data_IF_265429126333
#
_entry.id   IF_265429126333
#
_cell.length_a   1.000
_cell.length_b   1.000
_cell.length_c   1.000
_cell.angle_alpha   90.00
_cell.angle_beta   90.00
_cell.angle_gamma   90.00
#
_symmetry.space_group_name_H-M   'P 1'
#
loop_
_entity.id
_entity.type
_entity.pdbx_description
1 polymer ?
#
# COMPACT_ATOMS: atom_id res chain seq x y z
N UNK A 1 -14.91 14.77 -1.37
CA UNK A 1 -13.96 14.32 -0.64
C UNK A 1 -12.59 14.63 -0.45
N UNK A 2 -12.24 15.66 -0.75
CA UNK A 2 -10.92 16.16 -0.41
C UNK A 2 -10.80 16.41 1.05
N UNK A 3 -11.71 17.00 1.56
CA UNK A 3 -11.83 16.68 3.09
C UNK A 3 -11.08 15.92 4.12
N UNK A 4 -11.49 14.77 3.30
CA UNK A 4 -10.84 13.37 3.90
C UNK A 4 -9.51 13.18 4.57
N UNK A 5 -8.96 13.40 3.70
CA UNK A 5 -6.94 13.14 3.58
C UNK A 5 -6.60 14.52 4.95
N UNK A 6 -7.79 15.45 5.67
CA UNK A 6 -7.12 16.20 6.50
C UNK A 6 -7.17 15.37 7.94
N UNK A 7 -7.94 14.30 8.38
CA UNK A 7 -7.61 13.13 9.31
C UNK A 7 -7.34 11.94 9.17
N UNK A 8 -6.74 11.47 10.17
CA UNK A 8 -5.84 10.04 9.74
C UNK A 8 -6.88 8.94 9.23
N UNK A 9 -8.53 8.96 9.94
CA UNK A 9 -9.26 7.68 9.93
C UNK A 9 -9.77 7.90 8.00
N UNK A 10 -9.99 9.19 8.06
CA UNK A 10 -10.36 9.62 6.38
C UNK A 10 -9.64 9.14 5.48
N UNK A 11 -8.16 9.96 5.56
CA UNK A 11 -7.36 9.39 4.71
C UNK A 11 -6.89 7.67 4.65
N UNK A 12 -6.93 7.03 5.65
CA UNK A 12 -7.19 5.72 5.46
C UNK A 12 -8.61 5.04 4.68
N UNK A 13 -9.82 5.58 5.07
CA UNK A 13 -11.18 5.76 4.47
C UNK A 13 -10.51 5.27 2.50
N UNK A 14 -9.95 6.82 2.29
CA UNK A 14 -9.68 7.02 0.76
C UNK A 14 -8.86 6.08 0.37
N UNK A 15 -8.04 5.36 1.05
CA UNK A 15 -6.81 4.70 1.18
C UNK A 15 -8.09 3.24 0.43
N UNK A 16 -8.57 2.90 1.32
CA UNK A 16 -9.58 1.44 1.31
C UNK A 16 -10.05 1.48 0.00
N UNK A 17 -10.52 3.17 -0.40
CA UNK A 17 -11.93 3.07 -1.33
C UNK A 17 -10.96 2.91 -2.69
N UNK A 18 -9.70 3.41 -2.75
CA UNK A 18 -9.02 3.77 -4.06
C UNK A 18 -8.40 2.69 -3.95
N UNK A 19 -8.08 1.61 -3.30
CA UNK A 19 -6.97 0.78 -3.22
C UNK A 19 -7.32 -0.76 -3.19
N UNK A 20 -7.77 -0.78 -2.16
CA UNK A 20 -8.92 -2.18 -2.03
C UNK A 20 -10.18 -2.63 -2.36
N UNK A 21 -10.95 -1.34 -2.72
CA UNK A 21 -12.58 -1.77 -2.89
C UNK A 21 -12.12 -1.40 -4.54
N UNK A 22 -11.62 -0.68 -5.46
CA UNK A 22 -11.10 -0.50 -6.51
C UNK A 22 -10.97 -1.83 -7.17
N UNK A 23 -9.92 -2.70 -6.65
CA UNK A 23 -9.68 -3.71 -6.93
C UNK A 23 -10.32 -4.81 -6.39
N UNK A 24 -11.58 -4.98 -5.76
CA UNK A 24 -12.42 -5.70 -5.90
C UNK A 24 -13.82 -5.57 -6.59
N UNK A 25 -14.62 -4.44 -6.98
CA UNK A 25 -15.44 -4.36 -7.72
C UNK A 25 -15.32 -4.55 -9.18
N UNK A 26 -14.15 -3.64 -9.35
CA UNK A 26 -13.62 -4.03 -11.02
C UNK A 26 -12.31 -5.10 -11.31
N UNK A 27 -12.87 -5.98 -10.90
CA UNK A 27 -11.50 -7.65 -10.87
C UNK A 27 -11.81 -8.02 -11.76
N UNK A 28 -10.05 -8.18 -12.64
CA UNK A 28 -9.63 -8.60 -14.00
C UNK A 28 -10.05 -7.08 -14.30
N UNK A 29 -10.54 -6.03 -14.58
CA UNK A 29 -10.29 -4.96 -15.50
C UNK A 29 -9.13 -3.72 -15.13
N UNK A 30 -8.92 -2.65 -16.19
CA UNK A 30 -8.09 -1.93 -15.81
C UNK A 30 -8.43 -1.05 -14.67
N UNK A 31 -10.06 -0.63 -14.46
CA UNK A 31 -10.56 0.02 -13.27
C UNK A 31 -9.81 -0.39 -12.41
N UNK A 32 -9.02 -1.98 -12.32
CA UNK A 32 -8.93 -1.92 -10.23
C UNK A 32 -7.80 -1.23 -9.92
N UNK A 33 -7.09 -0.49 -11.13
CA UNK A 33 -5.41 -0.17 -10.40
C UNK A 33 -5.98 1.73 -11.16
N UNK A 34 -6.89 2.05 -10.68
CA UNK A 34 -7.32 3.55 -11.74
C UNK A 34 -6.81 4.08 -10.22
N UNK A 35 -6.64 4.14 -9.03
CA UNK A 35 -6.69 4.75 -7.47
C UNK A 35 -5.29 4.53 -7.08
N UNK A 36 -4.60 3.74 -8.04
CA UNK A 36 -3.02 3.59 -7.57
C UNK A 36 -2.64 4.71 -7.07
N UNK A 37 -2.31 5.34 -7.64
CA UNK A 37 -1.53 7.07 -8.12
C UNK A 37 -2.23 7.55 -6.97
N UNK A 38 -3.03 8.03 -7.23
CA UNK A 38 -3.46 8.83 -5.97
C UNK A 38 -3.84 8.20 -4.41
N UNK A 39 -3.89 6.70 -4.33
CA UNK A 39 -3.47 6.30 -3.06
C UNK A 39 -2.08 6.58 -2.90
N UNK A 40 -1.12 6.36 -3.24
CA UNK A 40 0.38 6.49 -3.36
C UNK A 40 0.12 8.21 -2.51
N UNK A 41 -0.46 9.11 -3.18
CA UNK A 41 -0.05 10.41 -2.72
C UNK A 41 -0.94 10.49 -1.28
N UNK A 42 -2.29 10.00 -1.03
CA UNK A 42 -2.34 10.25 0.86
C UNK A 42 -2.16 9.76 1.21
N UNK A 43 -1.10 8.42 1.21
CA UNK A 43 -0.05 7.79 2.16
C UNK A 43 0.92 8.42 2.77
N UNK A 44 1.92 9.26 1.08
CA UNK A 44 2.54 10.42 1.40
C UNK A 44 2.27 11.37 2.20
N UNK A 45 1.18 11.90 2.06
CA UNK A 45 0.94 13.02 2.75
C UNK A 45 0.43 12.90 4.18
N UNK A 46 -0.27 11.65 4.28
CA UNK A 46 -0.56 11.47 5.75
C UNK A 46 0.40 10.61 6.71
N UNK A 47 1.77 10.32 6.04
CA UNK A 47 3.13 10.17 6.92
C UNK A 47 3.49 11.70 7.31
N UNK A 48 3.44 12.67 6.49
CA UNK A 48 3.87 14.18 6.68
C UNK A 48 3.34 15.21 7.83
N UNK A 49 1.97 14.41 7.61
CA UNK A 49 0.53 14.60 8.74
C UNK A 49 0.65 13.64 10.01
N UNK A 50 1.69 12.62 10.13
CA UNK A 50 1.88 12.09 11.47
C UNK A 50 0.67 11.31 11.29
N UNK A 51 -0.42 10.88 10.43
CA UNK A 51 -1.47 10.46 10.66
C UNK A 51 -1.69 9.03 10.94
N UNK A 52 -0.13 8.20 10.76
CA UNK A 52 0.17 6.93 11.03
C UNK A 52 0.22 6.99 12.04
N UNK A 53 1.06 7.80 13.05
CA UNK A 53 1.00 8.11 14.76
C UNK A 53 0.47 7.65 15.42
N UNK A 54 -1.26 8.17 14.94
CA UNK A 54 -2.21 7.65 15.88
C UNK A 54 -3.14 6.91 15.89
N UNK A 55 -3.06 6.15 14.31
CA UNK A 55 -3.92 4.62 13.94
C UNK A 55 -3.16 3.68 15.03
N UNK A 56 -4.08 2.90 14.93
CA UNK A 56 -3.59 1.57 15.53
C UNK A 56 -2.52 0.75 14.28
N UNK A 57 -1.61 -0.54 14.55
CA UNK A 57 -0.56 -1.37 14.03
C UNK A 57 -1.43 -1.83 12.96
N UNK A 58 -2.13 -2.29 13.02
CA UNK A 58 -3.38 -2.57 11.57
C UNK A 58 -3.78 -1.87 10.54
N UNK A 59 -4.51 -0.70 11.18
CA UNK A 59 -4.50 0.50 10.41
C UNK A 59 -3.72 1.25 9.56
N UNK A 60 -2.19 1.40 10.79
CA UNK A 60 -1.21 1.63 9.75
C UNK A 60 -0.86 0.64 8.49
N UNK A 61 -0.77 -0.13 8.82
CA UNK A 61 -0.51 -1.05 7.89
C UNK A 61 -1.04 -1.02 6.75
N UNK A 62 -2.83 -0.90 6.99
CA UNK A 62 -3.82 -0.79 5.40
C UNK A 62 -3.54 0.92 5.05
N UNK A 63 -3.03 1.93 5.78
CA UNK A 63 -2.35 3.10 5.24
C UNK A 63 -1.35 2.94 3.96
N UNK A 64 -0.31 2.27 4.86
CA UNK A 64 0.81 2.03 4.20
C UNK A 64 0.79 1.09 2.71
N UNK A 65 -0.45 0.94 2.93
CA UNK A 65 -0.85 -0.69 2.11
C UNK A 65 -0.34 -0.10 -0.05
N UNK A 66 -0.48 1.72 -0.25
CA UNK A 66 0.03 1.78 -1.57
C UNK A 66 1.07 1.26 -1.93
N UNK A 67 1.91 1.66 -0.90
CA UNK A 67 3.55 1.31 -1.23
C UNK A 67 3.31 -0.15 -1.93
N UNK A 68 3.11 -0.98 -1.28
CA UNK A 68 2.71 -2.74 -1.38
C UNK A 68 2.27 -2.88 -3.25
N UNK A 69 1.61 -1.90 -3.25
CA UNK A 69 0.90 -1.80 -4.63
C UNK A 69 1.97 -1.39 -5.94
N UNK A 70 2.67 -0.18 -5.20
CA UNK A 70 3.33 0.04 -6.55
C UNK A 70 4.46 -0.52 -7.25
N UNK A 71 4.43 -0.37 -8.84
CA UNK A 71 5.12 -1.08 -9.65
C UNK A 71 6.83 -0.53 -9.65
N UNK A 72 7.30 0.48 -8.83
CA UNK A 72 8.23 0.89 -8.13
C UNK A 72 9.09 0.81 -7.04
N UNK A 73 10.32 0.00 -7.54
CA UNK A 73 11.16 -0.77 -6.22
C UNK A 73 11.37 0.23 -5.12
N UNK A 74 11.65 1.74 -5.18
CA UNK A 74 12.50 2.59 -4.15
C UNK A 74 10.77 2.31 -3.37
N UNK A 75 9.58 3.04 -4.00
CA UNK A 75 8.46 2.79 -3.25
C UNK A 75 8.09 1.73 -2.33
N UNK A 76 8.17 0.71 -3.07
CA UNK A 76 8.40 -0.59 -1.84
C UNK A 76 8.90 -0.51 -0.70
N UNK A 77 10.43 -0.32 -1.05
CA UNK A 77 11.60 -0.51 -0.04
C UNK A 77 11.37 0.44 0.98
N UNK A 78 10.88 1.83 0.37
CA UNK A 78 10.30 2.83 1.65
C UNK A 78 9.00 2.04 2.43
N UNK A 79 8.38 1.68 2.19
CA UNK A 79 7.03 0.49 2.53
C UNK A 79 7.41 -0.30 3.29
N UNK A 80 8.35 -0.84 3.36
CA UNK A 80 9.60 -1.89 4.25
C UNK A 80 10.28 -1.52 5.04
N UNK A 81 10.36 -0.07 4.78
CA UNK A 81 11.13 0.53 6.34
C UNK A 81 10.32 1.02 6.98
N UNK A 82 9.12 1.24 6.68
CA UNK A 82 7.76 1.62 7.33
C UNK A 82 7.45 1.20 8.09
N UNK A 83 7.32 -0.61 7.88
CA UNK A 83 6.62 -1.46 8.58
C UNK A 83 7.55 -1.69 9.40
N UNK A 84 9.12 -2.05 9.47
CA UNK A 84 10.39 -2.10 10.30
C UNK A 84 10.13 -1.47 11.55
N UNK A 85 9.85 0.12 10.97
CA UNK A 85 9.75 1.05 12.20
C UNK A 85 8.28 0.59 12.71
N UNK A 86 7.48 0.91 12.22
CA UNK A 86 6.00 0.23 13.10
C UNK A 86 6.29 -0.62 13.73
N UNK A 87 6.80 -2.21 13.77
CA UNK A 87 7.48 -3.09 14.21
C UNK A 87 7.91 -2.87 15.49
N UNK A 88 9.31 -2.19 15.43
CA UNK A 88 9.63 -1.45 16.28
C UNK A 88 8.93 -1.09 17.31
N UNK A 89 8.06 -0.04 16.89
CA UNK A 89 7.36 0.95 18.38
C UNK A 89 5.92 0.63 18.54
N UNK A 90 5.65 -1.00 17.68
CA UNK A 90 4.28 -1.40 18.29
C UNK A 90 4.52 -2.45 19.25
N UNK A 91 3.44 -2.60 20.09
CA UNK A 91 3.47 -3.62 21.12
C UNK A 91 3.88 -5.02 20.75
N UNK A 92 4.41 -5.80 21.40
CA UNK A 92 4.82 -7.23 20.80
C UNK A 92 3.81 -8.15 20.47
N UNK A 93 2.21 -8.33 20.77
CA UNK A 93 1.00 -8.62 20.76
C UNK A 93 0.97 -8.31 19.24
N UNK A 94 1.78 -7.47 18.49
CA UNK A 94 1.28 -7.45 16.98
C UNK A 94 2.32 -7.49 16.00
N UNK A 95 3.71 -8.11 16.67
CA UNK A 95 4.83 -8.59 15.90
C UNK A 95 4.62 -9.36 14.57
N UNK A 96 4.33 -10.43 15.31
CA UNK A 96 3.89 -11.52 14.47
C UNK A 96 3.04 -11.18 12.91
N UNK A 97 2.00 -10.46 13.66
CA UNK A 97 1.17 -9.95 11.91
C UNK A 97 1.70 -8.46 11.33
N UNK A 98 2.76 -8.01 12.05
CA UNK A 98 3.29 -7.22 11.26
C UNK A 98 4.35 -8.12 10.56
N UNK A 99 4.85 -8.70 10.95
CA UNK A 99 6.00 -9.50 10.70
C UNK A 99 5.59 -10.64 8.77
N UNK A 100 3.94 -10.88 8.96
CA UNK A 100 3.94 -11.74 8.02
C UNK A 100 3.34 -10.47 7.11
N UNK A 101 3.02 -8.90 7.51
CA UNK A 101 3.21 -8.12 6.13
C UNK A 101 4.55 -7.83 5.29
N UNK A 102 5.34 -8.18 6.26
CA UNK A 102 6.78 -7.52 5.79
C UNK A 102 7.44 -8.85 4.99
N UNK A 103 6.75 -10.11 5.33
CA UNK A 103 7.40 -11.31 4.27
C UNK A 103 6.45 -11.39 3.33
N UNK A 104 5.05 -11.11 3.47
CA UNK A 104 4.14 -10.50 2.20
C UNK A 104 4.62 -9.85 0.96
N UNK A 105 5.01 -8.26 1.50
CA UNK A 105 5.44 -7.10 1.24
C UNK A 105 6.97 -7.68 0.58
N UNK A 106 7.83 -8.30 0.91
CA UNK A 106 9.26 -8.71 0.23
C UNK A 106 9.13 -9.90 -0.62
N UNK A 107 7.99 -10.51 -0.78
CA UNK A 107 8.17 -11.22 -1.77
C UNK A 107 6.98 -10.49 -3.23
N UNK A 108 6.53 -9.22 -3.13
CA UNK A 108 5.83 -8.35 -3.65
C UNK A 108 7.13 -7.60 -4.38
N UNK A 109 8.31 -6.98 -3.59
CA UNK A 109 9.26 -6.22 -4.26
C UNK A 109 9.96 -7.27 -4.76
N UNK A 110 10.27 -8.28 -4.52
CA UNK A 110 10.98 -8.83 -5.29
C UNK A 110 10.81 -9.39 -6.87
N UNK A 111 9.41 -9.41 -7.24
CA UNK A 111 9.03 -9.27 -8.73
C UNK A 111 8.68 -8.19 -9.03
N UNK A 112 8.74 -6.82 -8.46
CA UNK A 112 9.13 -5.28 -9.01
C UNK A 112 10.71 -5.61 -9.20
N UNK A 113 11.18 -6.20 -8.67
CA UNK A 113 13.22 -5.44 -8.52
C UNK A 113 13.41 -6.50 -10.00
N UNK A 114 12.87 -7.82 -10.09
CA UNK A 114 13.17 -8.81 -10.96
C UNK A 114 12.53 -8.08 -12.52
N UNK A 115 11.08 -7.33 -12.49
CA UNK A 115 10.17 -7.58 -13.87
C UNK A 115 10.41 -6.33 -14.02
N UNK A 116 10.43 -5.09 -13.04
CA UNK A 116 10.02 -3.19 -13.06
C UNK A 116 8.54 -3.33 -12.70
N UNK A 117 8.07 -4.33 -12.89
CA UNK A 117 6.24 -4.31 -12.97
C UNK A 117 5.80 -5.72 -12.42
N UNK A 118 4.03 -5.61 -12.04
CA UNK A 118 3.57 -6.63 -11.75
C UNK A 118 3.24 -7.43 -13.01
N UNK A 119 3.70 -8.88 -12.91
CA UNK A 119 3.59 -9.33 -14.97
C UNK A 119 2.28 -10.02 -15.14
N UNK A 120 1.01 -11.10 -13.88
CA UNK A 120 0.23 -11.00 -13.76
C UNK A 120 -1.04 -9.51 -13.71
N UNK A 121 -0.62 -8.56 -14.29
CA UNK A 121 -1.27 -7.59 -14.48
C UNK A 121 -1.17 -7.03 -15.90
N UNK A 122 -0.37 -7.44 -16.71
CA UNK A 122 0.19 -7.16 -18.19
C UNK A 122 -1.25 -7.87 -18.90
N UNK A 123 -1.61 -8.66 -18.96
CA UNK A 123 -3.00 -8.72 -20.01
C UNK A 123 -4.18 -7.92 -19.19
N UNK A 124 -4.41 -7.39 -18.17
CA UNK A 124 -5.43 -6.57 -17.69
C UNK A 124 -5.21 -5.33 -18.41
N UNK A 125 -3.67 -4.74 -18.30
CA UNK A 125 -2.98 -3.67 -18.47
C UNK A 125 -2.80 -3.49 -20.57
N UNK A 126 -3.26 -4.26 -20.89
CA UNK A 126 -2.69 -4.85 -22.75
C UNK A 126 -1.33 -4.55 -22.90
N UNK A 127 -0.10 -4.83 -21.97
CA UNK A 127 0.81 -4.88 -22.11
C UNK A 127 1.75 -6.06 -22.71
N UNK A 128 2.43 -6.14 -23.00
CA UNK A 128 3.50 -7.69 -23.77
C UNK A 128 3.85 -8.24 -22.25
N UNK A 129 4.05 -9.53 -22.77
CA UNK A 129 4.73 -10.62 -21.56
C UNK A 129 6.19 -10.39 -21.97
N UNK A 130 6.95 -10.30 -20.30
CA UNK A 130 8.08 -10.53 -20.47
C UNK A 130 8.79 -12.18 -19.91
#
# INVERSE_FOLDING_TARGET
MSHWVNTARGALALIIILDQFTRNIFRNTPQAYSGDELALNIVNTSIKRGHDIVLSPAFTIWLYHPFHHSEKVEEQDHGLELLNSLKERSPKAWHDYIEKSIEGWTRHRQIISQFGRFPHRNHILKRENI
#
